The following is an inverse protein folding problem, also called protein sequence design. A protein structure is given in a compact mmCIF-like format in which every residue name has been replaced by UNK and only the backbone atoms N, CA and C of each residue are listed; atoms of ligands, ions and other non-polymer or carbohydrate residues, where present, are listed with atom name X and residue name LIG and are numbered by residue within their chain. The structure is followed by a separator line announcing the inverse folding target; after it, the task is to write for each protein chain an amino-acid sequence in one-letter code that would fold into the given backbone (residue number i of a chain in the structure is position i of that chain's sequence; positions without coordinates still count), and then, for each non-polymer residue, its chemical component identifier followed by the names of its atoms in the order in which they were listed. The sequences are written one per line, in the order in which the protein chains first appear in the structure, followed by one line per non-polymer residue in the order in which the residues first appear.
data_IF_803348794362
#
_entry.id   IF_803348794362
#
_cell.length_a   1.000
_cell.length_b   1.000
_cell.length_c   1.000
_cell.angle_alpha   90.00
_cell.angle_beta   90.00
_cell.angle_gamma   90.00
#
_symmetry.space_group_name_H-M   'P 1'
#
loop_
_entity.id
_entity.type
_entity.pdbx_description
1 polymer ?
#
# COMPACT_ATOMS: atom_id res chain seq x y z
N UNK A 1 -1.71 39.66 -40.82
CA UNK A 1 -2.91 38.54 -40.22
C UNK A 1 -2.57 37.60 -39.51
N UNK A 2 -2.41 37.35 -38.13
CA UNK A 2 -1.78 36.51 -37.37
C UNK A 2 -2.39 35.82 -36.63
N UNK A 3 -3.26 34.62 -36.75
CA UNK A 3 -4.07 33.48 -36.09
C UNK A 3 -2.92 32.80 -35.06
N UNK A 4 -3.35 33.00 -33.92
CA UNK A 4 -2.29 32.18 -33.09
C UNK A 4 -3.66 30.86 -32.72
N UNK A 5 -3.17 29.67 -32.88
CA UNK A 5 -4.01 28.63 -32.62
C UNK A 5 -3.02 28.54 -30.99
N UNK A 6 -4.20 28.48 -29.91
CA UNK A 6 -3.68 27.90 -28.67
C UNK A 6 -3.94 26.26 -28.69
N UNK A 7 -2.31 26.24 -28.06
CA UNK A 7 -2.64 24.94 -28.47
C UNK A 7 -3.13 24.16 -26.56
N UNK A 8 -4.05 23.52 -26.43
CA UNK A 8 -4.85 23.03 -25.12
C UNK A 8 -4.01 21.91 -24.91
N UNK A 9 -3.16 22.09 -23.41
CA UNK A 9 -2.29 20.76 -22.89
C UNK A 9 -2.88 20.16 -22.13
N UNK A 10 -3.89 19.24 -21.94
CA UNK A 10 -4.23 18.21 -21.57
C UNK A 10 -2.92 17.56 -20.33
N UNK A 11 -3.33 17.50 -19.27
CA UNK A 11 -2.44 17.24 -18.87
C UNK A 11 -2.71 15.22 -18.36
N UNK A 12 -2.28 14.67 -19.53
CA UNK A 12 -3.01 13.06 -19.33
C UNK A 12 -1.71 12.70 -18.87
N UNK A 13 -1.95 12.46 -17.67
CA UNK A 13 -1.60 11.46 -16.14
C UNK A 13 -1.16 10.20 -16.92
N UNK A 14 -0.01 9.93 -17.44
CA UNK A 14 0.92 8.79 -17.70
C UNK A 14 0.57 7.85 -16.56
N UNK A 15 -0.37 7.13 -16.71
CA UNK A 15 -0.34 5.85 -15.77
C UNK A 15 0.99 5.06 -16.89
N UNK A 16 1.83 5.01 -15.85
CA UNK A 16 3.43 4.38 -16.55
C UNK A 16 2.85 2.73 -16.05
N UNK A 17 3.07 2.30 -17.22
CA UNK A 17 2.16 1.14 -16.70
C UNK A 17 3.60 -0.04 -16.92
N UNK A 18 3.82 -0.09 -15.48
CA UNK A 18 5.00 -1.12 -15.25
C UNK A 18 4.83 -2.29 -16.46
N UNK A 19 5.74 -2.79 -17.18
CA UNK A 19 5.75 -3.61 -18.19
C UNK A 19 5.75 -4.96 -17.46
N UNK A 20 6.53 -5.24 -16.67
CA UNK A 20 7.01 -6.55 -15.30
C UNK A 20 6.11 -6.30 -13.67
N UNK A 21 5.63 -6.93 -13.34
CA UNK A 21 5.84 -7.11 -11.48
C UNK A 21 6.81 -7.39 -11.52
N UNK A 22 7.96 -6.31 -10.69
CA UNK A 22 8.89 -6.45 -10.75
C UNK A 22 9.09 -7.62 -9.39
N UNK A 23 10.18 -8.62 -9.02
CA UNK A 23 10.21 -9.61 -7.49
C UNK A 23 10.46 -8.45 -6.80
N UNK A 24 10.69 -7.50 -6.13
CA UNK A 24 11.14 -6.51 -5.41
C UNK A 24 9.52 -5.96 -4.60
N UNK A 25 8.20 -6.07 -5.29
CA UNK A 25 7.00 -5.20 -5.29
C UNK A 25 6.30 -7.09 -5.04
N UNK A 26 6.92 -7.90 -4.91
CA UNK A 26 6.31 -9.71 -4.24
C UNK A 26 6.27 -9.41 -3.04
N UNK A 27 5.58 -9.92 -2.10
CA UNK A 27 5.75 -10.36 -0.77
C UNK A 27 5.92 -11.77 -0.90
N UNK A 28 7.41 -12.16 -0.03
CA UNK A 28 7.67 -13.87 -0.06
C UNK A 28 7.82 -14.14 0.81
N UNK A 29 8.07 -13.73 1.97
CA UNK A 29 8.67 -14.13 3.23
C UNK A 29 6.77 -13.87 4.00
N UNK A 30 6.79 -15.99 4.57
CA UNK A 30 5.44 -15.99 5.10
C UNK A 30 5.49 -14.86 6.51
N UNK A 31 6.89 -14.29 7.28
CA UNK A 31 6.35 -13.46 7.93
C UNK A 31 5.89 -12.10 7.99
N UNK A 32 6.27 -12.03 6.49
CA UNK A 32 5.46 -10.61 6.42
C UNK A 32 3.63 -10.83 5.83
N UNK A 33 3.36 -11.60 5.52
CA UNK A 33 2.32 -12.36 5.15
C UNK A 33 1.43 -12.48 6.68
N UNK A 34 2.23 -13.01 7.64
CA UNK A 34 1.42 -12.89 8.77
C UNK A 34 1.49 -11.83 9.23
N UNK A 35 2.22 -10.81 9.17
CA UNK A 35 2.19 -9.80 9.85
C UNK A 35 1.05 -8.54 9.29
N UNK A 36 0.71 -9.08 8.24
CA UNK A 36 -0.35 -8.44 7.36
C UNK A 36 -1.56 -8.66 7.32
N UNK A 37 -1.38 -10.21 8.29
CA UNK A 37 -2.90 -10.45 8.73
C UNK A 37 -3.10 -10.27 9.85
N UNK A 38 -1.95 -9.92 10.97
CA UNK A 38 -2.05 -9.76 12.33
C UNK A 38 -2.67 -8.34 12.61
N UNK A 39 -1.76 -7.31 11.92
CA UNK A 39 -1.90 -5.92 11.94
C UNK A 39 -2.47 -4.94 11.03
N UNK A 40 -2.66 -5.58 9.83
CA UNK A 40 -3.21 -4.97 8.81
C UNK A 40 -4.40 -4.75 9.06
N UNK A 41 -4.97 -3.66 8.31
CA UNK A 41 -6.41 -3.60 7.45
C UNK A 41 -6.75 -4.54 6.52
N UNK A 42 -8.48 -4.59 6.34
CA UNK A 42 -8.90 -5.25 5.19
C UNK A 42 -9.97 -4.77 4.73
N UNK A 43 -10.25 -4.63 3.41
CA UNK A 43 -10.96 -3.92 2.35
C UNK A 43 -11.58 -5.33 1.61
N UNK A 44 -12.96 -5.30 1.80
CA UNK A 44 -13.78 -6.19 1.22
C UNK A 44 -14.49 -5.67 -0.13
N UNK A 45 -14.11 -6.52 -1.51
CA UNK A 45 -14.66 -6.43 -2.64
C UNK A 45 -15.72 -7.26 -2.82
N UNK A 46 -16.27 -7.28 -4.78
CA UNK A 46 -17.06 -8.48 -4.71
C UNK A 46 -15.79 -9.18 -5.01
N UNK A 47 -15.09 -9.84 -5.51
CA UNK A 47 -14.29 -11.11 -6.39
C UNK A 47 -13.39 -11.24 -5.53
N UNK A 48 -12.73 -10.71 -4.38
CA UNK A 48 -11.13 -10.51 -3.54
C UNK A 48 -11.56 -9.62 -1.86
N UNK A 49 -10.56 -10.23 -1.23
CA UNK A 49 -10.62 -9.30 0.53
C UNK A 49 -8.71 -9.20 -0.11
N UNK A 50 -8.65 -7.99 0.41
CA UNK A 50 -7.99 -6.84 0.40
C UNK A 50 -7.14 -6.79 1.50
N UNK A 51 -6.53 -7.56 2.00
CA UNK A 51 -5.76 -6.75 3.50
C UNK A 51 -4.34 -6.05 2.99
N UNK A 52 -4.09 -4.94 4.03
CA UNK A 52 -2.85 -4.14 3.82
C UNK A 52 -2.91 -3.62 5.36
N UNK A 53 -1.15 -3.29 5.33
CA UNK A 53 -0.07 -3.16 6.63
C UNK A 53 0.56 -1.82 6.27
N UNK A 54 0.55 -1.00 6.74
CA UNK A 54 1.31 0.01 6.48
C UNK A 54 3.13 -0.32 6.63
N UNK A 55 4.19 -0.35 6.18
CA UNK A 55 4.94 -0.11 6.93
C UNK A 55 5.99 1.40 7.50
N UNK A 56 6.06 1.18 8.61
CA UNK A 56 6.51 2.49 9.16
C UNK A 56 7.99 2.76 8.68
N UNK A 57 8.79 3.39 8.07
CA UNK A 57 9.47 3.88 7.76
C UNK A 57 10.73 3.58 9.07
N UNK A 58 11.47 2.93 9.31
CA UNK A 58 12.28 3.29 10.28
C UNK A 58 13.22 4.69 10.15
N UNK A 59 12.90 5.29 10.79
CA UNK A 59 13.74 7.15 10.60
C UNK A 59 15.13 7.26 11.10
N UNK A 60 15.93 7.26 10.17
CA UNK A 60 17.42 7.18 10.53
C UNK A 60 17.75 7.28 12.04
N UNK A 61 17.15 7.75 12.88
CA UNK A 61 17.76 8.52 14.52
C UNK A 61 16.95 6.95 15.50
N UNK A 62 16.88 5.77 14.98
CA UNK A 62 16.35 4.79 16.15
C UNK A 62 17.05 3.90 16.20
N UNK A 63 17.69 3.44 17.18
CA UNK A 63 18.56 2.61 17.90
C UNK A 63 18.46 1.23 17.10
N UNK A 64 17.44 1.19 16.34
CA UNK A 64 17.13 -0.17 15.78
C UNK A 64 17.77 -0.13 14.55
N UNK A 65 19.34 0.76 14.28
CA UNK A 65 19.60 0.83 13.08
C UNK A 65 20.88 -0.67 13.07
N UNK A 66 20.45 -1.77 13.83
CA UNK A 66 20.99 -2.91 13.86
C UNK A 66 20.36 -4.10 13.20
N UNK A 67 19.42 -3.76 12.47
CA UNK A 67 18.76 -4.65 11.67
C UNK A 67 19.29 -4.74 9.99
N UNK A 68 19.95 -5.91 9.74
CA UNK A 68 20.80 -5.75 8.25
C UNK A 68 20.05 -4.81 7.11
N UNK A 69 21.12 -4.16 6.72
CA UNK A 69 20.95 -3.21 5.37
C UNK A 69 20.36 -3.83 4.49
N UNK A 70 20.25 -4.96 4.59
CA UNK A 70 19.61 -6.07 3.43
C UNK A 70 17.89 -5.94 3.54
N UNK A 71 17.65 -5.45 4.82
CA UNK A 71 15.67 -4.69 4.80
C UNK A 71 16.09 -3.10 3.62
N UNK A 72 17.10 -2.96 2.76
CA UNK A 72 16.68 -1.54 1.86
C UNK A 72 15.18 -2.03 1.34
N UNK A 73 14.41 -1.35 2.35
CA UNK A 73 12.88 -1.30 2.23
C UNK A 73 12.35 -1.08 0.80
N UNK A 74 12.04 -2.05 -0.26
CA UNK A 74 11.22 -1.80 -1.16
C UNK A 74 10.12 -0.65 -1.66
N UNK A 75 10.64 0.64 -2.11
CA UNK A 75 9.65 1.47 -1.90
C UNK A 75 8.35 1.59 -2.50
N UNK A 76 7.61 1.62 -1.86
CA UNK A 76 6.25 1.51 -2.82
C UNK A 76 5.23 0.64 -2.04
N UNK A 77 4.47 -0.54 -2.97
CA UNK A 77 3.38 -1.25 -2.36
C UNK A 77 4.53 -2.98 -2.53
N UNK A 78 4.32 -3.77 -2.08
CA UNK A 78 4.45 -5.01 -1.92
C UNK A 78 3.24 -6.16 -1.76
N UNK A 79 3.12 -6.82 -3.12
CA UNK A 79 1.83 -7.20 -2.98
C UNK A 79 2.09 -8.60 -2.77
N UNK A 80 1.33 -9.59 -2.73
CA UNK A 80 0.66 -11.42 -2.21
C UNK A 80 0.15 -12.01 -2.50
N UNK A 81 0.01 -12.94 -2.37
CA UNK A 81 -1.70 -13.76 -2.98
C UNK A 81 -1.78 -14.82 -2.23
N UNK A 82 -2.77 -14.97 -1.52
CA UNK A 82 -2.95 -15.97 -1.05
C UNK A 82 -4.34 -17.10 -1.68
N UNK A 83 -3.81 -17.89 -2.28
CA UNK A 83 -5.19 -18.45 -2.69
C UNK A 83 -5.25 -19.86 -1.85
N UNK A 84 -6.31 -19.81 -1.23
CA UNK A 84 -7.07 -20.99 -0.27
C UNK A 84 -7.07 -22.33 -1.29
N UNK A 85 -7.16 -23.76 -0.99
CA UNK A 85 -7.00 -24.66 -1.12
C UNK A 85 -8.62 -25.07 -1.61
N UNK A 86 -9.28 -24.52 -0.57
CA UNK A 86 -11.07 -24.50 -0.27
C UNK A 86 -11.73 -24.26 -1.98
N UNK A 87 -10.67 -23.12 -3.04
CA UNK A 87 -10.94 -22.53 -3.52
C UNK A 87 -10.55 -22.91 -5.14
N UNK A 88 -10.76 -24.59 -4.70
CA UNK A 88 -10.38 -25.65 -5.86
C UNK A 88 -9.33 -26.32 -5.86
N UNK A 89 -9.21 -27.00 -7.28
CA UNK A 89 -7.66 -28.13 -7.67
C UNK A 89 -6.94 -27.08 -8.07
N UNK A 90 -5.55 -26.96 -8.26
CA UNK A 90 -4.40 -26.93 -9.01
C UNK A 90 -4.17 -25.56 -9.74
N UNK A 91 -4.88 -25.94 -10.71
CA UNK A 91 -5.59 -25.51 -12.22
C UNK A 91 -6.13 -24.39 -11.87
N UNK A 92 -7.56 -24.30 -11.32
CA UNK A 92 -8.30 -23.49 -10.90
C UNK A 92 -7.42 -22.14 -9.58
N UNK A 93 -6.58 -22.49 -9.48
CA UNK A 93 -5.84 -21.61 -7.99
C UNK A 93 -5.09 -20.83 -8.80
N UNK A 94 -4.25 -22.07 -9.87
CA UNK A 94 -2.80 -20.97 -10.50
C UNK A 94 -3.30 -19.56 -12.09
N UNK A 95 -4.81 -20.63 -12.18
CA UNK A 95 -5.65 -19.32 -13.34
C UNK A 95 -6.22 -18.44 -12.21
N UNK A 96 -6.41 -18.11 -10.94
CA UNK A 96 -6.65 -17.15 -10.18
C UNK A 96 -5.74 -16.22 -10.15
N UNK A 97 -4.27 -17.21 -9.67
CA UNK A 97 -3.10 -16.43 -9.52
C UNK A 97 -2.52 -15.56 -10.66
N UNK A 98 -3.11 -16.28 -12.09
CA UNK A 98 -2.54 -15.56 -12.83
C UNK A 98 -3.51 -14.25 -13.18
N UNK A 99 -4.70 -14.51 -13.29
CA UNK A 99 -5.45 -12.60 -12.79
C UNK A 99 -5.55 -12.23 -12.14
N UNK A 100 -5.30 -12.43 -11.30
CA UNK A 100 -4.51 -11.24 -9.99
C UNK A 100 -3.34 -10.72 -10.38
N UNK A 101 -2.07 -11.27 -10.91
CA UNK A 101 -1.00 -10.80 -11.34
C UNK A 101 -1.09 -9.87 -12.79
N UNK A 102 -1.83 -10.43 -13.30
CA UNK A 102 -2.07 -9.27 -14.77
C UNK A 102 -2.74 -8.17 -13.95
N UNK A 103 -3.83 -8.25 -13.57
CA UNK A 103 -4.23 -7.17 -12.69
C UNK A 103 -4.08 -6.06 -11.93
N UNK A 104 -2.67 -6.66 -11.16
CA UNK A 104 -1.90 -5.87 -10.15
C UNK A 104 -0.85 -5.09 -10.87
N UNK A 105 -0.37 -5.74 -12.43
CA UNK A 105 0.45 -5.79 -12.95
C UNK A 105 0.11 -4.44 -14.11
N UNK A 106 -1.18 -4.05 -14.47
CA UNK A 106 -1.79 -3.32 -14.75
C UNK A 106 -2.11 -1.81 -14.31
N UNK A 107 -2.43 -2.39 -13.31
CA UNK A 107 -3.13 -1.05 -12.01
C UNK A 107 -2.15 -0.73 -10.87
N UNK A 108 -1.12 -1.28 -10.50
CA UNK A 108 -0.17 -1.03 -9.55
C UNK A 108 0.65 0.34 -9.81
N UNK A 109 0.45 0.95 -9.10
CA UNK A 109 1.02 2.76 -9.04
C UNK A 109 2.64 2.76 -8.89
N UNK A 110 3.43 3.33 -9.77
CA UNK A 110 4.55 3.61 -10.21
C UNK A 110 4.82 4.06 -8.88
N UNK A 111 4.60 5.26 -8.27
CA UNK A 111 4.62 5.65 -7.04
C UNK A 111 3.86 5.53 -5.90
N UNK A 112 4.18 4.77 -4.66
CA UNK A 112 2.59 4.68 -3.69
C UNK A 112 3.50 4.33 -2.52
N UNK A 113 2.45 4.48 -1.15
CA UNK A 113 2.75 4.56 0.03
C UNK A 113 3.52 2.96 0.27
N UNK A 114 4.19 3.11 1.48
CA UNK A 114 4.89 1.96 1.43
C UNK A 114 3.96 1.03 2.64
N UNK A 115 3.62 0.17 1.73
CA UNK A 115 2.92 -0.64 2.06
C UNK A 115 2.72 -2.04 1.98
N UNK A 116 2.07 -3.41 2.95
CA UNK A 116 2.25 -4.43 2.39
C UNK A 116 0.93 -4.90 2.45
N UNK A 117 0.71 -5.96 0.75
CA UNK A 117 -1.11 -6.30 0.49
C UNK A 117 -0.76 -7.36 0.31
N UNK A 118 -1.45 -8.12 0.63
CA UNK A 118 -1.96 -9.75 0.75
C UNK A 118 -3.64 -9.77 -0.69
N UNK A 119 -3.48 -10.42 -1.42
CA UNK A 119 -5.03 -10.29 -1.67
C UNK A 119 -5.44 -11.47 -1.77
N UNK A 120 -6.65 -11.78 -1.35
CA UNK A 120 -7.16 -13.35 -0.82
C UNK A 120 -8.61 -13.42 -2.23
N UNK A 121 -8.50 -14.26 -3.18
CA UNK A 121 -9.67 -13.79 -4.13
C UNK A 121 -10.63 -14.72 -3.27
N UNK A 122 -12.03 -14.75 -3.80
CA UNK A 122 -13.32 -15.29 -3.65
C UNK A 122 -13.26 -16.47 -4.75
N UNK A 123 -14.26 -17.53 -4.66
CA UNK A 123 -14.32 -18.37 -5.82
C UNK A 123 -14.82 -17.79 -7.12
N UNK A 124 -15.60 -16.73 -7.21
CA UNK A 124 -15.90 -15.48 -7.59
C UNK A 124 -15.50 -14.90 -9.12
N UNK A 125 -14.00 -14.85 -8.25
CA UNK A 125 -12.77 -14.57 -9.49
C UNK A 125 -12.69 -15.01 -10.70
N UNK A 126 -13.46 -16.69 -10.76
CA UNK A 126 -12.96 -17.37 -11.82
C UNK A 126 -14.01 -17.35 -12.24
N UNK A 127 -15.18 -16.60 -12.47
CA UNK A 127 -16.17 -16.29 -13.46
C UNK A 127 -16.36 -14.91 -13.63
N UNK A 128 -16.06 -13.87 -12.70
CA UNK A 128 -16.12 -12.60 -12.99
C UNK A 128 -15.46 -12.08 -14.48
N UNK A 129 -15.50 -11.34 -15.17
CA UNK A 129 -15.27 -10.28 -16.26
C UNK A 129 -13.55 -10.06 -15.62
N UNK A 130 -12.85 -9.77 -17.08
CA UNK A 130 -11.70 -9.89 -16.78
C UNK A 130 -10.87 -8.30 -16.31
N UNK A 131 -12.37 -7.53 -16.76
CA UNK A 131 -11.81 -5.92 -16.51
C UNK A 131 -12.26 -5.67 -15.27
N UNK A 132 -13.51 -6.11 -14.72
CA UNK A 132 -14.00 -6.52 -13.39
C UNK A 132 -12.91 -6.42 -12.17
N UNK A 133 -12.31 -7.57 -12.58
CA UNK A 133 -11.02 -7.85 -11.87
C UNK A 133 -9.89 -6.83 -11.53
N UNK A 134 -9.63 -6.09 -13.00
CA UNK A 134 -8.31 -4.78 -12.82
C UNK A 134 -9.00 -3.76 -12.25
N UNK A 135 -10.59 -3.37 -12.40
CA UNK A 135 -11.39 -2.26 -11.52
C UNK A 135 -11.24 -2.26 -10.19
N UNK A 136 -11.74 -3.94 -9.41
CA UNK A 136 -11.28 -4.33 -8.58
C UNK A 136 -10.15 -3.71 -7.90
N UNK A 137 -9.12 -4.32 -8.27
CA UNK A 137 -7.49 -4.08 -7.79
C UNK A 137 -7.11 -2.87 -7.76
N UNK A 138 -7.39 -2.13 -8.92
CA UNK A 138 -7.67 -0.34 -9.03
C UNK A 138 -8.15 0.64 -7.64
N UNK A 139 -9.44 0.21 -7.98
CA UNK A 139 -9.88 1.15 -6.76
C UNK A 139 -9.32 0.59 -5.23
N UNK A 140 -9.14 -0.19 -5.26
CA UNK A 140 -8.60 -1.17 -3.92
C UNK A 140 -7.45 -0.49 -3.59
N UNK A 141 -6.70 -0.11 -4.49
CA UNK A 141 -5.18 0.80 -4.23
C UNK A 141 -5.24 1.95 -4.23
N UNK A 142 -6.03 2.65 -4.60
CA UNK A 142 -6.44 4.19 -4.55
C UNK A 142 -6.91 3.63 -2.96
N UNK A 143 -8.40 3.16 -2.65
CA UNK A 143 -8.55 3.47 -1.20
C UNK A 143 -7.60 2.84 -0.35
N UNK A 144 -6.68 2.17 -0.69
CA UNK A 144 -5.04 2.23 0.38
C UNK A 144 -4.50 3.03 0.44
N UNK A 145 -3.90 4.02 -0.35
CA UNK A 145 -3.53 4.93 -0.95
C UNK A 145 -4.10 6.14 0.29
N UNK A 146 -5.54 6.41 0.27
CA UNK A 146 -5.99 7.47 0.61
C UNK A 146 -6.56 7.01 2.14
N UNK A 147 -6.25 5.65 2.41
CA UNK A 147 -6.62 5.41 4.21
C UNK A 147 -5.62 5.89 4.35
N UNK A 148 -4.15 5.00 4.23
CA UNK A 148 -2.56 5.75 4.30
C UNK A 148 -2.41 6.93 4.63
N UNK A 149 -2.74 7.99 3.59
CA UNK A 149 -2.47 9.18 3.78
C UNK A 149 -3.22 9.93 4.35
N UNK A 150 -4.27 9.80 4.86
CA UNK A 150 -5.19 10.23 5.85
C UNK A 150 -4.74 9.95 7.31
N UNK A 151 -4.15 8.81 7.58
CA UNK A 151 -3.26 8.30 9.05
C UNK A 151 -2.02 9.07 9.08
N UNK A 152 -1.71 8.99 8.11
CA UNK A 152 -0.50 9.62 8.03
C UNK A 152 -0.88 11.32 8.56
N UNK A 153 -1.41 11.92 8.25
CA UNK A 153 -2.12 13.41 8.24
C UNK A 153 -2.50 13.47 9.84
N UNK A 154 -3.02 12.74 10.51
CA UNK A 154 -3.50 12.33 11.40
C UNK A 154 -2.76 11.83 12.74
N UNK A 155 -2.02 11.98 12.63
CA UNK A 155 -0.72 11.32 13.22
C UNK A 155 0.08 13.08 14.12
N UNK A 156 -0.49 13.20 15.27
CA UNK A 156 0.29 14.60 16.06
C UNK A 156 1.61 14.40 15.87
N UNK A 157 2.14 15.60 15.29
CA UNK A 157 4.07 15.71 15.36
C UNK A 157 4.08 15.64 16.74
N UNK A 158 5.34 14.87 16.81
CA UNK A 158 6.42 15.01 18.17
C UNK A 158 7.08 16.09 18.35
N UNK A 159 6.34 16.80 19.20
CA UNK A 159 7.56 17.97 19.33
C UNK A 159 6.66 19.40 20.16
N UNK A 160 5.60 19.55 20.85
CA UNK A 160 5.27 20.68 21.47
C UNK A 160 5.03 19.93 23.05
N UNK A 161 6.34 19.25 23.94
CA UNK A 161 6.28 19.68 24.96
C UNK A 161 5.98 20.84 25.34
N UNK A 162 5.32 21.48 26.19
CA UNK A 162 5.00 22.57 26.79
C UNK A 162 6.20 23.28 27.37
N UNK A 163 6.83 23.82 27.18
CA UNK A 163 7.46 25.06 28.00
C UNK A 163 6.84 25.48 29.34
N UNK A 164 5.76 25.67 29.70
CA UNK A 164 5.50 25.98 30.89
C UNK A 164 6.53 25.89 32.18
N UNK A 165 6.63 27.12 32.26
CA UNK A 165 6.96 27.63 33.56
C UNK A 165 7.09 26.92 34.88
N UNK A 166 8.27 27.28 35.74
CA UNK A 166 9.41 27.56 36.81
C UNK A 166 9.14 28.78 36.96
N UNK A 167 8.41 29.59 37.06
CA UNK A 167 8.52 30.64 37.85
C UNK A 167 7.48 30.95 38.89
N UNK A 168 8.37 30.59 40.09
CA UNK A 168 7.21 30.75 41.53
C UNK A 168 8.44 29.93 42.41
N UNK A 169 9.00 31.01 43.39
CA UNK A 169 8.34 32.38 44.04
C UNK A 169 8.97 32.56 45.01
N UNK A 170 10.14 33.59 45.07
CA UNK A 170 10.71 33.80 46.13
C UNK A 170 9.84 34.36 47.25
N UNK A 171 9.77 34.02 48.41
CA UNK A 171 9.17 34.47 49.54
C UNK A 171 9.98 34.88 50.76
N UNK A 172 10.13 36.56 50.60
CA UNK A 172 10.88 37.37 52.10
C UNK A 172 10.63 36.60 53.12
N UNK A 173 11.43 36.65 53.94
CA UNK A 173 11.51 36.38 55.48
C UNK A 173 11.37 37.41 56.28
N UNK A 174 10.48 37.40 57.17
CA UNK A 174 10.68 38.33 58.16
C UNK A 174 10.74 37.49 59.43
#
# INVERSE_FOLDING_TARGET
MLLQTSGNSDPEARVTVTATFPRSARLLRHADFERVYKLGRRHFSASMTVFYWQRVEVGANSESAKLPVKLAIAQGLRIGFTVSRALGGAVQRNRMKRRLREAVRMTRPAAGPNADVVINPKKSLLTVEFAAVVNEVSRAFVLIEQKLAAKAASRPEPGSRDSREKSQGLKPSQ
#
